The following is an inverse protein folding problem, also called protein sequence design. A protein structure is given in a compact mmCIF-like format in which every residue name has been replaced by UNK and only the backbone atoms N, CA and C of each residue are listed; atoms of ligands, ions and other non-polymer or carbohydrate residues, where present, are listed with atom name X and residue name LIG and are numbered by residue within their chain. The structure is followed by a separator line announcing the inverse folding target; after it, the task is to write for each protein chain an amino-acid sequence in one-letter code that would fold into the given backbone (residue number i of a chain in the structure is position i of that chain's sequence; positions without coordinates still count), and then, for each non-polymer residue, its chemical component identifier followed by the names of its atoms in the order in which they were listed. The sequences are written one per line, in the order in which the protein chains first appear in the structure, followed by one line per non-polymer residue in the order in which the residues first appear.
data_IF_118363361245
#
_entry.id   IF_118363361245
#
_cell.length_a   1.000
_cell.length_b   1.000
_cell.length_c   1.000
_cell.angle_alpha   90.00
_cell.angle_beta   90.00
_cell.angle_gamma   90.00
#
_symmetry.space_group_name_H-M   'P 1'
#
loop_
_entity.id
_entity.type
_entity.pdbx_description
1 polymer ?
#
# COMPACT_ATOMS: atom_id res chain seq x y z
N UNK A 1 15.06 8.80 4.48
CA UNK A 1 13.95 7.79 4.41
C UNK A 1 14.58 6.85 3.42
N UNK A 2 14.32 5.27 3.30
CA UNK A 2 14.78 4.04 2.63
C UNK A 2 14.35 3.47 2.21
N UNK A 3 12.90 3.67 2.17
CA UNK A 3 11.45 2.59 1.41
C UNK A 3 11.29 3.96 0.82
N UNK A 4 10.38 3.47 -0.60
CA UNK A 4 9.44 4.01 -1.40
C UNK A 4 7.64 3.37 -1.40
N UNK A 5 6.51 3.51 -1.35
CA UNK A 5 5.72 2.82 -1.43
C UNK A 5 5.36 3.42 -3.16
N UNK A 6 4.81 2.31 -4.31
CA UNK A 6 4.63 2.51 -5.24
C UNK A 6 3.53 2.08 -5.69
N UNK A 7 2.90 2.60 -6.40
CA UNK A 7 1.06 2.07 -7.36
C UNK A 7 1.97 1.29 -8.49
N UNK A 8 1.00 0.19 -8.66
CA UNK A 8 1.16 -0.36 -10.02
C UNK A 8 0.74 0.14 -11.26
N UNK A 9 -0.25 1.40 -11.29
CA UNK A 9 -0.50 2.24 -12.40
C UNK A 9 0.45 3.43 -12.53
N UNK A 10 0.90 3.45 -13.65
CA UNK A 10 1.45 4.88 -13.61
C UNK A 10 0.64 5.85 -13.13
N UNK A 11 1.45 6.86 -12.48
CA UNK A 11 1.08 8.13 -12.30
C UNK A 11 0.73 8.87 -13.85
N UNK A 12 -0.23 10.27 -13.25
CA UNK A 12 -0.84 10.95 -14.48
C UNK A 12 -2.00 10.38 -15.05
N UNK A 13 -2.44 9.12 -14.95
CA UNK A 13 -3.72 8.77 -15.34
C UNK A 13 -5.28 8.81 -14.27
N UNK A 14 -6.52 8.91 -15.31
CA UNK A 14 -7.34 9.28 -14.03
C UNK A 14 -7.96 7.37 -14.50
N UNK A 15 -7.78 6.61 -15.08
CA UNK A 15 -8.02 5.26 -14.93
C UNK A 15 -7.17 4.34 -14.59
N UNK A 16 -7.22 3.37 -14.01
CA UNK A 16 -6.02 3.14 -13.64
C UNK A 16 -5.55 1.85 -14.72
N UNK A 17 -4.26 1.83 -14.96
CA UNK A 17 -3.56 1.02 -16.08
C UNK A 17 -2.48 0.32 -15.36
N UNK A 18 -2.09 -0.84 -16.00
CA UNK A 18 -0.67 -0.80 -15.73
C UNK A 18 0.60 -0.52 -15.87
N UNK A 19 1.36 -0.65 -15.20
CA UNK A 19 2.51 -0.23 -15.49
C UNK A 19 3.52 -1.24 -16.00
N UNK A 20 4.27 -0.82 -17.36
CA UNK A 20 5.25 -1.81 -18.29
C UNK A 20 6.29 -1.53 -17.34
N UNK A 21 6.79 -2.47 -18.11
CA UNK A 21 8.86 -3.18 -18.00
C UNK A 21 9.00 -1.86 -17.52
N UNK A 22 8.91 -1.35 -19.18
CA UNK A 22 10.05 0.06 -19.25
C UNK A 22 9.94 1.29 -17.81
N UNK A 23 8.60 1.40 -17.58
CA UNK A 23 8.07 1.91 -16.23
C UNK A 23 8.61 2.16 -15.20
N UNK A 24 8.60 0.47 -14.66
CA UNK A 24 9.21 0.18 -13.32
C UNK A 24 10.59 0.22 -13.37
N UNK A 25 11.05 0.02 -14.86
CA UNK A 25 12.55 0.45 -14.69
C UNK A 25 13.15 1.71 -14.77
N UNK A 26 12.31 2.66 -14.92
CA UNK A 26 12.38 4.07 -14.72
C UNK A 26 12.29 4.42 -13.26
N UNK A 27 11.15 3.64 -12.49
CA UNK A 27 10.78 4.07 -11.12
C UNK A 27 11.62 3.61 -9.96
N UNK A 28 12.52 2.20 -10.38
CA UNK A 28 13.38 2.16 -9.22
C UNK A 28 14.72 2.57 -9.43
N UNK A 29 15.47 3.12 -11.08
CA UNK A 29 16.53 4.03 -11.48
C UNK A 29 16.22 5.48 -10.61
N UNK A 30 14.75 6.15 -10.99
CA UNK A 30 14.84 6.88 -10.00
C UNK A 30 14.59 7.17 -8.12
N UNK A 31 13.94 6.13 -7.67
CA UNK A 31 14.15 5.90 -6.68
C UNK A 31 15.65 5.42 -5.90
N UNK A 32 16.51 4.76 -6.31
CA UNK A 32 18.03 4.38 -6.43
C UNK A 32 18.44 6.09 -6.35
N UNK A 33 18.10 6.71 -7.19
CA UNK A 33 18.94 8.07 -7.61
C UNK A 33 18.94 9.04 -6.35
N UNK A 34 17.68 8.90 -5.94
CA UNK A 34 16.87 9.17 -4.61
C UNK A 34 18.00 8.61 -3.28
N UNK A 35 18.29 7.66 -3.56
CA UNK A 35 19.26 7.40 -2.47
C UNK A 35 17.91 6.15 -1.44
N UNK A 36 17.05 6.12 -2.43
CA UNK A 36 15.89 4.94 -1.39
C UNK A 36 16.51 3.56 -1.89
N UNK A 37 16.19 2.64 -0.79
CA UNK A 37 16.90 1.11 -1.07
C UNK A 37 15.88 0.12 -1.36
N UNK A 38 14.34 0.14 -0.76
CA UNK A 38 13.54 -0.54 -0.97
C UNK A 38 12.15 0.13 -1.78
N UNK A 39 11.50 -0.86 -2.42
CA UNK A 39 10.09 -0.23 -2.77
C UNK A 39 9.23 -0.73 -2.32
N UNK A 40 8.01 -0.53 -1.77
CA UNK A 40 6.95 -1.30 -1.22
C UNK A 40 5.63 -1.52 -2.85
N UNK A 41 5.50 -2.85 -3.17
CA UNK A 41 4.26 -2.92 -3.66
C UNK A 41 3.05 -3.84 -2.72
N UNK A 42 2.38 -3.20 -3.24
CA UNK A 42 0.77 -3.07 -2.26
C UNK A 42 -0.13 -4.38 -2.78
N UNK A 43 0.05 -5.02 -4.65
CA UNK A 43 -1.00 -5.69 -4.50
C UNK A 43 -0.23 -6.58 -5.88
N UNK A 44 -0.17 -7.62 -6.11
CA UNK A 44 0.44 -8.15 -7.19
C UNK A 44 -0.55 -8.57 -9.05
N UNK A 45 -1.22 -7.62 -8.90
CA UNK A 45 -2.34 -7.26 -10.02
C UNK A 45 -1.15 -6.60 -10.96
N UNK A 46 -1.59 -6.97 -12.35
CA UNK A 46 -0.57 -6.36 -13.01
C UNK A 46 1.01 -7.09 -13.45
N UNK A 47 0.84 -7.87 -12.91
CA UNK A 47 2.07 -8.64 -12.59
C UNK A 47 3.16 -8.33 -12.46
N UNK A 48 2.57 -6.89 -11.33
CA UNK A 48 3.82 -6.15 -10.41
C UNK A 48 4.60 -6.91 -9.82
N UNK A 49 4.45 -8.32 -9.52
CA UNK A 49 5.35 -8.55 -7.90
C UNK A 49 6.60 -9.35 -9.81
N UNK A 50 6.68 -9.74 -10.76
CA UNK A 50 7.13 -9.76 -11.28
C UNK A 50 7.97 -8.77 -12.13
N UNK A 51 7.03 -8.22 -12.81
CA UNK A 51 7.87 -6.73 -13.24
C UNK A 51 8.74 -5.75 -12.28
N UNK A 52 8.54 -5.49 -11.15
CA UNK A 52 9.59 -5.45 -10.21
C UNK A 52 10.14 -5.62 -9.70
N UNK A 53 10.09 -6.93 -9.54
CA UNK A 53 11.25 -7.99 -8.86
C UNK A 53 12.24 -7.61 -10.18
N UNK A 54 11.92 -7.54 -11.60
CA UNK A 54 13.13 -7.79 -12.10
C UNK A 54 13.45 -6.47 -12.29
N UNK A 55 13.16 -5.67 -12.53
CA UNK A 55 13.69 -4.34 -12.02
C UNK A 55 14.43 -3.85 -11.28
N UNK A 56 13.58 -3.79 -10.02
CA UNK A 56 14.79 -4.04 -9.15
C UNK A 56 16.08 -4.85 -8.59
N UNK A 57 15.65 -5.90 -9.47
CA UNK A 57 17.17 -6.23 -9.55
C UNK A 57 18.13 -6.30 -10.22
N UNK A 58 17.66 -5.75 -11.46
CA UNK A 58 18.39 -4.66 -12.40
C UNK A 58 19.31 -3.57 -11.59
N UNK A 59 18.41 -2.81 -10.69
CA UNK A 59 18.68 -1.33 -9.96
C UNK A 59 19.65 -1.93 -9.30
N UNK A 60 19.63 -2.79 -8.03
CA UNK A 60 20.13 -3.51 -6.50
C UNK A 60 18.92 -2.84 -5.55
N UNK A 61 17.89 -2.78 -5.83
CA UNK A 61 16.42 -2.10 -4.87
C UNK A 61 16.19 -3.93 -4.25
N UNK A 62 15.69 -3.48 -2.82
CA UNK A 62 15.13 -4.77 -2.45
C UNK A 62 13.22 -4.14 -2.56
N UNK A 63 12.56 -5.16 -1.92
CA UNK A 63 11.35 -5.28 -2.28
C UNK A 63 10.59 -5.26 -1.00
N UNK A 64 9.59 -4.66 -0.14
CA UNK A 64 8.07 -5.27 0.28
C UNK A 64 7.06 -6.00 -0.39
N UNK A 65 7.02 -7.21 -0.37
CA UNK A 65 5.95 -7.20 -1.54
C UNK A 65 4.82 -7.29 -0.80
N UNK A 66 3.77 -7.14 -0.89
CA UNK A 66 2.43 -7.34 -0.54
C UNK A 66 1.38 -7.54 -1.29
N UNK A 67 0.90 -8.45 -0.87
CA UNK A 67 -0.75 -9.49 -1.23
C UNK A 67 -1.88 -8.76 -0.65
N UNK A 68 -2.43 -8.09 -1.54
CA UNK A 68 -3.86 -7.26 -1.53
C UNK A 68 -5.12 -7.86 -0.96
N UNK A 69 -5.88 -7.93 -0.75
CA UNK A 69 -7.14 -8.71 0.07
C UNK A 69 -8.20 -8.48 -1.32
N UNK A 70 -8.43 -9.33 -2.19
CA UNK A 70 -9.17 -8.27 -3.54
C UNK A 70 -10.12 -8.50 -3.24
N UNK A 71 -11.01 -9.21 -2.20
CA UNK A 71 -12.18 -9.52 -2.07
C UNK A 71 -12.89 -8.98 -0.75
N UNK A 72 -12.04 -7.60 -0.18
CA UNK A 72 -12.24 -6.97 0.98
C UNK A 72 -12.02 -7.44 2.08
N UNK A 73 -12.46 -9.20 2.07
CA UNK A 73 -12.12 -9.87 3.67
C UNK A 73 -11.24 -10.50 3.27
N UNK A 74 -10.62 -11.14 4.85
CA UNK A 74 -9.40 -12.51 4.22
C UNK A 74 -10.19 -13.55 4.20
N UNK A 75 -11.27 -13.69 4.42
CA UNK A 75 -12.03 -14.59 4.06
C UNK A 75 -12.67 -14.79 2.70
N UNK A 76 -13.09 -13.68 2.26
CA UNK A 76 -13.18 -13.70 0.22
C UNK A 76 -11.91 -13.74 -0.40
N UNK A 77 -11.00 -13.43 0.23
CA UNK A 77 -9.65 -13.45 -0.64
C UNK A 77 -8.45 -14.44 -0.56
N UNK A 78 -9.18 -15.63 0.34
CA UNK A 78 -8.32 -16.86 0.92
C UNK A 78 -7.61 -17.28 -0.33
N UNK A 79 -8.57 -18.34 -1.40
CA UNK A 79 -7.72 -18.61 -2.54
C UNK A 79 -7.14 -17.73 -3.31
N UNK A 80 -7.49 -16.42 -3.41
CA UNK A 80 -6.56 -15.49 -4.44
C UNK A 80 -5.33 -15.39 -3.53
N UNK A 81 -5.07 -14.99 -2.19
CA UNK A 81 -4.17 -15.21 -1.22
C UNK A 81 -3.07 -16.16 -1.15
N UNK A 82 -3.70 -17.26 -1.22
CA UNK A 82 -3.17 -18.62 -1.51
C UNK A 82 -2.01 -18.92 -3.07
N UNK A 83 -2.75 -18.53 -4.01
CA UNK A 83 -2.47 -18.13 -4.91
C UNK A 83 -1.26 -17.54 -5.12
N UNK A 84 -1.27 -15.84 -4.69
CA UNK A 84 -0.05 -15.39 -4.91
C UNK A 84 0.79 -15.27 -4.01
N UNK A 85 0.87 -16.24 -2.98
CA UNK A 85 1.36 -16.86 -1.85
C UNK A 85 2.77 -17.96 -3.04
N UNK A 86 2.04 -18.15 -3.97
CA UNK A 86 3.16 -19.15 -4.69
C UNK A 86 3.56 -18.39 -6.00
N UNK A 87 3.01 -17.20 -6.64
CA UNK A 87 3.83 -16.32 -7.10
C UNK A 87 4.77 -15.85 -6.28
N UNK A 88 4.85 -15.20 -5.20
CA UNK A 88 5.66 -15.02 -4.20
C UNK A 88 7.24 -16.14 -4.14
N UNK A 89 6.55 -16.97 -3.87
CA UNK A 89 7.20 -18.25 -3.89
C UNK A 89 8.25 -18.50 -5.39
N UNK A 90 7.74 -18.43 -6.48
CA UNK A 90 8.47 -18.35 -7.10
C UNK A 90 9.66 -17.59 -7.96
N UNK A 91 8.97 -15.98 -7.38
CA UNK A 91 9.57 -15.01 -7.13
C UNK A 91 10.76 -15.26 -6.67
N UNK A 92 10.43 -15.49 -5.33
CA UNK A 92 11.80 -15.69 -4.50
C UNK A 92 12.92 -16.19 -4.84
N UNK A 93 12.59 -17.81 -5.43
CA UNK A 93 13.29 -18.90 -6.03
C UNK A 93 14.17 -18.02 -7.30
N UNK A 94 13.60 -17.38 -7.94
CA UNK A 94 13.88 -16.36 -9.22
C UNK A 94 15.11 -15.39 -9.09
N UNK A 95 14.46 -15.04 -7.63
CA UNK A 95 15.01 -13.94 -8.27
C UNK A 95 15.96 -13.19 -6.45
N UNK A 96 16.00 -14.27 -5.28
CA UNK A 96 16.65 -15.19 -4.22
C UNK A 96 16.29 -14.24 -3.08
N UNK A 97 16.65 -15.04 -1.90
CA UNK A 97 16.26 -14.62 -0.90
C UNK A 97 16.40 -12.94 -0.19
N UNK A 98 17.87 -12.42 -1.04
CA UNK A 98 17.95 -11.34 -0.27
C UNK A 98 16.96 -10.15 -1.46
N UNK A 99 16.25 -10.68 -2.15
CA UNK A 99 15.32 -9.32 -2.80
C UNK A 99 14.40 -9.04 -2.19
N UNK A 100 14.06 -9.79 -1.15
CA UNK A 100 12.42 -9.54 -0.70
C UNK A 100 13.28 -9.52 1.29
N UNK A 101 12.50 -7.84 1.93
CA UNK A 101 12.92 -7.57 3.11
C UNK A 101 11.28 -8.04 3.85
N UNK A 102 10.33 -8.26 3.22
CA UNK A 102 9.32 -8.84 3.91
C UNK A 102 8.08 -8.98 2.88
N UNK A 103 6.93 -9.86 3.26
CA UNK A 103 5.43 -10.14 2.75
C UNK A 103 4.93 -9.29 3.49
N UNK A 104 3.92 -8.23 2.67
CA UNK A 104 2.87 -8.62 3.85
C UNK A 104 1.30 -8.87 3.00
N UNK A 105 0.61 -9.29 4.25
CA UNK A 105 -0.85 -10.49 3.86
C UNK A 105 -2.03 -8.94 3.97
N UNK A 106 -2.80 -8.58 3.37
CA UNK A 106 -2.98 -7.16 3.69
C UNK A 106 -2.51 -6.38 3.43
N UNK A 107 -3.55 -5.22 3.44
CA UNK A 107 -3.17 -3.62 3.81
C UNK A 107 -4.54 -3.18 4.74
N UNK A 108 -4.79 -2.57 5.32
CA UNK A 108 -6.06 -1.83 6.10
C UNK A 108 -7.07 -2.86 6.15
N UNK A 109 -6.77 -4.51 6.03
CA UNK A 109 -8.11 -5.32 5.73
C UNK A 109 -8.95 -5.05 6.71
N UNK A 110 -9.99 -4.74 6.48
CA UNK A 110 -11.84 -4.60 7.36
C UNK A 110 -12.07 -5.94 7.28
N UNK A 111 -11.42 -6.74 8.17
CA UNK A 111 -11.83 -7.84 9.27
C UNK A 111 -11.67 -8.25 10.36
N UNK A 112 -11.83 -9.66 10.70
CA UNK A 112 -11.24 -9.58 12.45
C UNK A 112 -10.29 -9.88 12.46
N UNK A 113 -9.40 -9.07 13.81
CA UNK A 113 -7.58 -9.86 13.70
C UNK A 113 -7.57 -11.24 13.67
N UNK A 114 -8.20 -11.85 14.45
CA UNK A 114 -8.21 -12.93 14.62
C UNK A 114 -8.34 -13.93 13.13
N UNK A 115 -9.06 -13.78 12.24
CA UNK A 115 -8.94 -13.99 10.97
C UNK A 115 -7.58 -13.84 9.95
N UNK A 116 -7.26 -11.79 10.20
CA UNK A 116 -6.37 -11.75 9.55
C UNK A 116 -5.00 -12.21 10.23
N UNK A 117 -5.14 -12.15 11.57
CA UNK A 117 -3.66 -12.86 12.27
C UNK A 117 -3.46 -14.69 12.04
N UNK A 118 -4.58 -15.21 11.96
CA UNK A 118 -4.67 -16.79 11.08
C UNK A 118 -4.60 -17.06 9.80
N UNK A 119 -4.37 -16.40 8.79
CA UNK A 119 -4.00 -16.61 7.76
C UNK A 119 -2.32 -16.10 7.58
N UNK A 120 -1.88 -14.62 8.40
CA UNK A 120 -0.84 -14.52 8.25
C UNK A 120 0.23 -15.46 9.06
N UNK A 121 -0.66 -15.95 9.84
CA UNK A 121 0.46 -17.39 10.52
C UNK A 121 0.40 -18.44 9.57
N UNK A 122 -0.66 -19.03 9.12
CA UNK A 122 -0.78 -20.04 7.73
C UNK A 122 0.00 -19.59 6.75
N UNK A 123 -0.20 -18.83 6.52
CA UNK A 123 1.03 -17.94 5.22
C UNK A 123 2.52 -18.26 5.74
N UNK A 124 2.97 -18.18 6.87
CA UNK A 124 4.09 -18.01 7.36
C UNK A 124 4.55 -19.58 7.69
N UNK A 125 4.02 -19.81 8.32
CA UNK A 125 4.29 -21.27 8.39
C UNK A 125 4.40 -22.15 6.97
N UNK A 126 3.35 -22.30 6.01
CA UNK A 126 3.20 -22.89 4.80
C UNK A 126 4.98 -22.54 3.91
N UNK A 127 5.31 -21.03 3.66
CA UNK A 127 6.28 -20.53 3.59
C UNK A 127 7.86 -21.15 4.01
N UNK A 128 7.61 -20.96 5.66
CA UNK A 128 8.76 -21.66 6.28
C UNK A 128 9.26 -23.26 5.97
N UNK A 129 8.17 -24.10 5.75
CA UNK A 129 7.87 -25.12 5.44
C UNK A 129 8.44 -25.64 3.57
N UNK A 130 8.24 -24.74 3.15
CA UNK A 130 9.14 -24.83 1.79
C UNK A 130 10.57 -24.12 1.87
N UNK A 131 11.25 -23.59 2.95
CA UNK A 131 12.28 -23.00 2.75
C UNK A 131 11.96 -21.30 2.31
N UNK A 132 11.18 -20.95 2.54
CA UNK A 132 11.27 -19.81 2.25
C UNK A 132 11.36 -19.26 3.40
N UNK A 133 12.58 -18.11 3.56
CA UNK A 133 12.90 -17.18 4.84
C UNK A 133 12.11 -15.69 5.23
N UNK A 134 11.82 -15.16 4.16
CA UNK A 134 10.79 -13.76 4.30
C UNK A 134 10.30 -13.51 5.37
N UNK A 135 10.69 -12.74 6.37
CA UNK A 135 9.71 -12.58 7.33
C UNK A 135 8.37 -11.94 6.51
N UNK A 136 7.05 -12.63 6.95
CA UNK A 136 5.56 -12.13 6.88
C UNK A 136 5.20 -11.58 7.98
N UNK A 137 4.10 -10.68 7.70
CA UNK A 137 3.51 -9.61 7.88
C UNK A 137 2.28 -9.60 7.49
N UNK A 138 1.51 -8.39 8.41
CA UNK A 138 0.20 -7.53 7.87
C UNK A 138 0.27 -5.98 8.03
N UNK A 139 -0.40 -5.09 7.05
CA UNK A 139 -0.15 -3.99 7.37
C UNK A 139 -1.58 -3.08 7.87
N UNK A 140 -1.78 -2.13 8.88
CA UNK A 140 -2.71 -1.62 9.11
C UNK A 140 -2.01 -0.02 9.70
N UNK A 141 -3.35 0.20 10.02
CA UNK A 141 -2.46 1.92 10.58
C UNK A 141 -2.12 1.86 11.94
N UNK A 142 -1.54 2.90 12.31
CA UNK A 142 -0.91 2.45 13.59
C UNK A 142 -1.73 2.43 14.73
N UNK A 143 -3.07 3.19 14.72
CA UNK A 143 -3.99 2.96 15.63
C UNK A 143 -4.61 1.94 15.84
N UNK A 144 -4.95 1.02 14.38
CA UNK A 144 -5.30 -0.12 14.97
C UNK A 144 -4.45 -1.07 15.32
N UNK A 145 -3.16 -0.82 15.54
CA UNK A 145 -2.17 -1.98 15.82
C UNK A 145 -2.08 -1.35 17.37
N UNK A 146 -1.86 -0.03 17.56
CA UNK A 146 -1.91 0.31 18.86
C UNK A 146 -3.09 -0.44 19.67
N UNK A 147 -4.15 -0.43 19.48
CA UNK A 147 -5.14 -0.66 20.13
C UNK A 147 -5.94 -2.44 19.94
N UNK A 148 -5.18 -2.87 19.06
CA UNK A 148 -4.77 -3.85 18.93
C UNK A 148 -3.56 -5.37 18.76
N UNK A 149 -3.12 -5.19 19.75
CA UNK A 149 -1.40 -5.76 20.17
C UNK A 149 -2.07 -7.21 19.54
N UNK A 150 -2.70 -7.67 19.54
CA UNK A 150 -2.90 -8.83 18.59
C UNK A 150 -2.22 -9.49 17.24
N UNK A 151 -2.30 -7.95 16.54
CA UNK A 151 -1.48 -7.71 14.82
C UNK A 151 -0.20 -8.17 14.93
N UNK A 152 0.78 -7.41 16.73
CA UNK A 152 1.74 -7.97 16.44
C UNK A 152 2.54 -9.27 16.53
N UNK A 153 2.03 -10.15 16.63
CA UNK A 153 2.11 -11.99 16.47
C UNK A 153 2.55 -11.73 15.52
N UNK A 154 3.24 -11.11 14.01
CA UNK A 154 3.99 -11.22 13.15
C UNK A 154 5.21 -11.01 13.05
N UNK A 155 5.78 -11.07 12.04
CA UNK A 155 6.96 -11.21 12.06
C UNK A 155 7.64 -9.92 12.67
N UNK A 156 7.17 -8.70 12.38
CA UNK A 156 7.28 -7.13 11.99
C UNK A 156 6.08 -6.61 12.00
N UNK A 157 6.27 -5.01 12.52
CA UNK A 157 5.38 -3.99 12.35
C UNK A 157 5.03 -3.42 10.94
N UNK A 158 4.15 -4.00 10.44
CA UNK A 158 3.86 -3.07 9.78
C UNK A 158 2.69 -1.83 9.63
N UNK A 159 3.11 -0.38 9.56
CA UNK A 159 1.65 0.42 9.98
C UNK A 159 2.04 1.60 8.86
N UNK A 160 0.97 1.72 8.83
CA UNK A 160 0.53 3.01 7.48
C UNK A 160 0.57 4.16 9.02
N UNK A 161 1.06 5.59 8.43
CA UNK A 161 0.87 6.24 9.32
C UNK A 161 1.16 7.96 8.34
N UNK A 162 0.32 8.23 8.48
CA UNK A 162 -0.33 9.95 7.99
C UNK A 162 -0.77 10.82 8.76
N UNK A 163 0.90 11.84 9.08
CA UNK A 163 0.31 12.87 9.86
C UNK A 163 -0.98 13.77 9.47
N UNK A 164 -1.06 14.02 8.30
CA UNK A 164 -2.06 14.75 7.27
C UNK A 164 -3.42 14.32 8.06
N UNK A 165 -3.58 13.04 7.96
CA UNK A 165 -4.95 12.73 8.58
C UNK A 165 -5.51 12.64 10.08
N UNK A 166 -4.50 12.20 10.76
CA UNK A 166 -4.74 12.92 11.97
C UNK A 166 -5.12 13.83 12.62
N UNK A 167 -4.53 15.39 11.63
CA UNK A 167 -4.72 16.93 11.40
C UNK A 167 -4.07 17.62 12.97
N UNK A 168 -3.67 16.80 13.65
CA UNK A 168 -3.12 17.71 15.08
C UNK A 168 -1.95 18.45 15.05
N UNK A 169 -1.03 18.16 13.48
CA UNK A 169 0.62 18.93 13.23
C UNK A 169 0.16 19.07 12.06
N UNK A 170 1.29 20.42 11.74
CA UNK A 170 1.82 20.92 10.38
C UNK A 170 2.04 20.33 9.70
N UNK A 171 3.09 20.52 8.76
CA UNK A 171 3.79 19.81 7.46
C UNK A 171 5.24 19.40 8.08
N UNK A 172 5.68 20.23 9.21
CA UNK A 172 6.81 20.76 9.34
C UNK A 172 7.07 19.58 10.45
N UNK A 173 6.13 19.35 10.99
CA UNK A 173 5.93 18.09 12.58
C UNK A 173 5.55 17.08 12.34
N UNK A 174 5.40 16.34 10.45
CA UNK A 174 4.92 15.28 10.43
C UNK A 174 6.41 14.29 10.84
N UNK A 175 7.51 14.17 10.71
CA UNK A 175 8.34 13.45 11.33
C UNK A 175 8.40 13.58 13.06
N UNK A 176 8.36 15.25 13.28
CA UNK A 176 7.86 14.87 14.82
C UNK A 176 6.81 13.86 15.40
N UNK A 177 5.95 13.68 14.47
CA UNK A 177 4.69 13.27 14.68
C UNK A 177 4.68 11.33 15.07
N UNK A 178 5.88 10.89 14.03
CA UNK A 178 6.12 9.68 13.67
C UNK A 178 6.95 9.15 14.72
N UNK A 179 8.30 9.94 15.06
CA UNK A 179 9.23 9.99 15.83
C UNK A 179 8.64 9.56 17.80
N UNK A 180 7.79 10.81 17.87
CA UNK A 180 7.55 11.31 19.16
C UNK A 180 5.93 10.50 19.73
N UNK A 181 4.96 10.18 18.61
CA UNK A 181 3.99 9.47 18.75
C UNK A 181 3.40 8.26 18.32
N UNK A 182 4.09 8.04 17.16
CA UNK A 182 3.46 6.72 16.20
C UNK A 182 5.02 5.97 17.10
N UNK A 183 6.03 5.78 17.09
CA UNK A 183 6.90 5.08 17.27
C UNK A 183 6.93 4.58 19.06
N UNK A 184 6.34 5.23 19.60
CA UNK A 184 6.69 4.30 21.16
C UNK A 184 4.94 4.16 21.55
N UNK A 185 4.41 4.69 20.37
CA UNK A 185 2.72 3.35 20.78
C UNK A 185 3.05 2.23 20.40
N UNK A 186 3.58 2.19 18.98
CA UNK A 186 4.20 1.08 18.52
C UNK A 186 5.51 0.13 19.17
N UNK A 187 6.19 0.66 19.63
CA UNK A 187 6.89 -0.06 21.11
C UNK A 187 6.31 -0.35 21.75
N UNK A 188 5.37 0.29 22.32
CA UNK A 188 4.49 -0.02 23.42
C UNK A 188 3.53 -1.60 23.57
N UNK A 189 3.13 -1.28 22.32
CA UNK A 189 1.80 -2.05 21.50
C UNK A 189 2.95 -3.84 21.38
N UNK A 190 3.53 -3.34 20.70
CA UNK A 190 4.78 -5.21 19.96
C UNK A 190 5.88 -4.68 20.39
N UNK A 191 6.39 -4.77 21.60
CA UNK A 191 7.79 -4.62 21.96
C UNK A 191 8.35 -5.49 21.54
N UNK A 192 9.58 -5.25 20.96
CA UNK A 192 11.12 -6.15 20.53
C UNK A 192 10.64 -6.03 18.91
N UNK A 193 9.62 -6.20 18.36
CA UNK A 193 9.47 -5.94 17.41
C UNK A 193 10.34 -5.12 16.32
N UNK A 194 10.80 -5.06 15.05
CA UNK A 194 11.14 -4.58 13.75
C UNK A 194 9.73 -3.61 13.17
N UNK A 195 10.18 -1.91 13.27
CA UNK A 195 8.97 -1.60 12.97
C UNK A 195 9.18 -1.04 11.23
N UNK A 196 8.24 -1.36 10.38
CA UNK A 196 8.07 -0.34 9.22
C UNK A 196 6.84 0.37 9.15
N UNK A 197 7.33 1.72 9.23
CA UNK A 197 6.52 2.43 8.47
C UNK A 197 5.94 2.47 7.27
N UNK A 198 5.18 1.90 6.75
CA UNK A 198 4.60 1.24 5.46
C UNK A 198 4.31 2.47 4.20
N UNK A 199 4.12 3.07 4.83
CA UNK A 199 3.46 4.71 4.09
C UNK A 199 2.85 5.53 5.07
N UNK A 200 3.94 6.56 4.48
CA UNK A 200 3.66 7.96 5.39
C UNK A 200 4.34 9.12 4.15
N UNK A 201 3.12 9.94 4.13
CA UNK A 201 3.26 11.33 2.71
C UNK A 201 2.16 11.92 3.40
N UNK A 202 2.00 12.99 2.97
CA UNK A 202 1.50 14.48 2.54
C UNK A 202 0.96 15.13 1.46
N UNK A 203 -0.43 14.97 1.17
CA UNK A 203 -1.05 15.35 -0.22
C UNK A 203 -0.31 17.21 -0.26
N UNK A 204 -0.57 17.15 -2.02
CA UNK A 204 -0.04 18.19 -2.54
C UNK A 204 -1.05 19.34 -2.78
N UNK A 205 -2.04 18.80 -2.57
CA UNK A 205 -3.57 19.27 -3.12
C UNK A 205 -4.57 18.51 -2.27
N UNK A 206 -6.07 19.71 -2.90
CA UNK A 206 -7.60 19.24 -1.97
C UNK A 206 -7.61 19.58 -0.45
N UNK A 207 -7.28 20.82 0.00
CA UNK A 207 -7.70 21.72 0.98
C UNK A 207 -7.15 21.08 2.42
N UNK A 208 -7.49 20.95 3.53
CA UNK A 208 -7.21 20.90 4.39
C UNK A 208 -7.69 19.68 5.43
N UNK A 209 -7.07 19.18 6.20
CA UNK A 209 -7.24 18.79 7.87
C UNK A 209 -7.51 19.17 8.91
N UNK A 210 -7.97 20.15 9.40
CA UNK A 210 -7.42 21.36 10.66
C UNK A 210 -6.12 21.80 10.89
N UNK A 211 -4.89 21.52 11.49
CA UNK A 211 -3.54 22.06 10.99
C UNK A 211 -3.11 21.96 9.91
N UNK A 212 -3.77 20.34 9.36
CA UNK A 212 -2.63 19.77 8.31
C UNK A 212 -3.24 20.65 6.57
N UNK A 213 -1.99 21.43 6.30
CA UNK A 213 -2.43 21.84 5.10
C UNK A 213 -2.23 21.19 3.71
N UNK A 214 -2.78 20.70 2.73
CA UNK A 214 -2.45 20.79 1.75
C UNK A 214 -2.13 21.42 0.41
N UNK A 215 -0.76 21.38 0.30
CA UNK A 215 -0.06 22.27 -0.48
C UNK A 215 1.64 21.84 -1.15
N UNK A 216 1.98 21.88 -2.30
CA UNK A 216 3.42 21.73 -3.06
C UNK A 216 4.37 21.73 -2.05
N UNK A 217 4.23 23.07 -1.13
CA UNK A 217 5.16 23.63 -0.28
C UNK A 217 4.97 22.58 1.55
N UNK A 218 3.95 22.64 1.57
CA UNK A 218 3.58 21.65 2.50
C UNK A 218 3.79 20.34 2.63
N UNK A 219 3.66 19.30 1.58
CA UNK A 219 4.27 18.45 0.81
C UNK A 219 5.83 18.58 1.07
N UNK A 220 6.73 19.13 0.17
CA UNK A 220 8.13 19.56 0.94
C UNK A 220 8.45 19.27 2.26
N UNK A 221 7.69 19.86 2.98
CA UNK A 221 7.98 20.35 4.13
C UNK A 221 7.94 18.93 5.12
N UNK A 222 6.52 18.53 4.98
CA UNK A 222 6.18 16.86 5.64
C UNK A 222 6.81 15.99 5.36
N UNK A 223 7.75 16.06 3.95
CA UNK A 223 8.38 14.76 2.91
C UNK A 223 10.25 14.97 4.06
N UNK A 224 10.53 16.51 3.81
CA UNK A 224 11.73 16.72 4.75
C UNK A 224 11.65 16.43 6.14
N UNK A 225 10.77 16.20 6.81
CA UNK A 225 10.52 16.07 8.15
C UNK A 225 10.73 14.80 8.17
N UNK A 226 9.99 14.11 7.46
CA UNK A 226 9.32 12.52 7.71
C UNK A 226 11.22 11.41 7.37
N UNK A 227 11.84 12.64 6.46
CA UNK A 227 13.03 12.03 6.40
C UNK A 227 13.95 12.23 7.12
N UNK A 228 14.06 13.11 8.14
CA UNK A 228 14.70 13.66 9.47
C UNK A 228 14.71 12.51 10.34
N UNK A 229 13.17 11.61 10.59
CA UNK A 229 12.73 11.11 11.25
C UNK A 229 13.17 9.28 10.77
N UNK A 230 13.46 9.70 9.85
CA UNK A 230 13.82 8.19 9.31
C UNK A 230 15.81 7.61 9.16
N UNK A 231 16.17 9.11 10.04
CA UNK A 231 18.07 8.93 10.51
C UNK A 231 17.58 8.29 11.57
N UNK A 232 16.61 8.20 12.30
CA UNK A 232 16.49 6.60 13.15
C UNK A 232 16.16 5.54 13.07
N UNK A 233 17.27 4.62 12.63
CA UNK A 233 17.32 3.55 12.01
C UNK A 233 16.63 2.18 12.71
N UNK A 234 16.14 2.61 14.27
CA UNK A 234 14.66 1.91 14.82
C UNK A 234 13.45 1.42 14.25
N UNK A 235 13.84 2.55 13.03
CA UNK A 235 12.24 2.13 12.25
C UNK A 235 12.91 2.70 10.92
N UNK A 236 12.31 1.61 9.88
CA UNK A 236 12.22 1.80 8.50
C UNK A 236 11.07 2.34 8.15
N UNK A 237 10.99 3.86 6.98
CA UNK A 237 10.07 4.25 6.97
C UNK A 237 10.20 4.41 5.47
N UNK A 238 8.88 4.49 4.86
CA UNK A 238 8.60 4.02 3.24
C UNK A 238 7.81 5.81 3.15
N UNK A 239 8.13 5.92 2.25
CA UNK A 239 7.81 7.40 1.29
C UNK A 239 6.37 7.41 0.58
N UNK A 240 5.34 7.35 0.92
CA UNK A 240 3.96 7.02 -0.29
C UNK A 240 3.43 8.71 -0.54
N UNK A 241 3.58 8.97 -1.67
CA UNK A 241 4.17 7.71 -3.02
C UNK A 241 5.03 8.46 -4.02
N UNK A 242 5.48 7.44 -5.21
CA UNK A 242 6.55 7.88 -6.05
C UNK A 242 5.82 8.83 -6.73
N UNK A 243 4.50 8.69 -7.41
CA UNK A 243 3.52 9.56 -8.55
C UNK A 243 2.58 9.98 -8.15
N UNK A 244 1.81 10.53 -8.38
CA UNK A 244 -0.26 10.83 -8.04
C UNK A 244 -0.62 9.96 -8.66
N UNK A 245 -1.60 9.59 -8.28
CA UNK A 245 -2.09 8.32 -8.65
C UNK A 245 -3.63 8.75 -8.76
N UNK A 246 -4.17 9.40 -10.28
CA UNK A 246 -5.41 10.62 -10.57
C UNK A 246 -6.39 9.56 -10.42
N UNK A 247 -6.60 8.06 -10.74
CA UNK A 247 -7.48 7.54 -10.31
C UNK A 247 -8.26 7.08 -8.99
N UNK A 248 -7.61 7.55 -8.54
CA UNK A 248 -7.62 7.25 -6.55
C UNK A 248 -9.14 7.89 -6.84
N UNK A 249 -10.13 7.04 -5.59
CA UNK A 249 -11.05 7.82 -5.28
C UNK A 249 -10.67 8.82 -3.88
N UNK A 250 -11.35 9.46 -3.11
CA UNK A 250 -11.16 10.57 -2.90
C UNK A 250 -10.71 12.03 -2.66
N UNK A 251 -10.67 12.52 -4.11
CA UNK A 251 -10.66 13.36 -5.01
C UNK A 251 -8.97 14.28 -4.66
N UNK A 252 -8.68 15.25 -4.63
CA UNK A 252 -7.14 15.76 -4.90
C UNK A 252 -6.53 15.35 -3.95
N UNK A 253 -6.73 15.33 -2.53
CA UNK A 253 -6.13 14.78 -1.60
C UNK A 253 -5.59 13.55 -1.81
N UNK A 254 -6.35 12.22 -2.24
CA UNK A 254 -5.60 11.35 -2.33
C UNK A 254 -4.69 10.59 -3.32
N UNK A 255 -5.55 11.63 -4.66
CA UNK A 255 -4.58 11.81 -6.04
C UNK A 255 -3.53 12.66 -5.74
N UNK A 256 -2.97 13.08 -4.77
CA UNK A 256 -1.88 13.99 -4.93
C UNK A 256 -0.69 14.17 -3.72
N UNK A 257 -0.35 12.64 -3.44
CA UNK A 257 0.55 12.43 -3.05
C UNK A 257 1.92 12.33 -3.40
N UNK A 258 2.19 11.93 -5.01
CA UNK A 258 3.28 11.48 -5.34
C UNK A 258 4.33 12.78 -5.48
N UNK A 259 5.72 12.09 -4.74
CA UNK A 259 6.80 12.89 -4.50
C UNK A 259 7.92 13.25 -5.79
N UNK A 260 7.40 12.40 -6.68
CA UNK A 260 8.29 12.33 -8.01
C UNK A 260 8.40 13.06 -9.04
N UNK A 261 8.85 14.52 -9.58
CA UNK A 261 8.61 15.63 -10.36
C UNK A 261 8.11 16.47 -9.69
N UNK A 262 7.84 16.45 -9.01
CA UNK A 262 6.89 17.46 -7.79
C UNK A 262 8.36 18.62 -7.15
N UNK A 263 8.84 17.43 -6.37
CA UNK A 263 9.28 17.73 -4.83
C UNK A 263 10.85 17.31 -4.93
N UNK A 264 11.29 16.58 -6.21
CA UNK A 264 12.07 16.15 -6.05
C UNK A 264 13.31 16.28 -8.12
N UNK A 265 14.35 16.49 -8.51
CA UNK A 265 15.73 16.08 -7.49
C UNK A 265 15.95 17.26 -7.21
N UNK A 266 16.37 17.36 -5.96
CA UNK A 266 16.75 19.25 -5.37
C UNK A 266 17.18 19.21 -3.93
N UNK A 267 16.04 19.07 -3.54
CA UNK A 267 16.26 19.89 -2.04
C UNK A 267 15.59 18.56 -1.00
N UNK A 268 14.24 18.21 -1.02
CA UNK A 268 13.91 17.58 0.33
C UNK A 268 14.52 16.24 0.72
N UNK A 269 15.23 15.47 0.08
CA UNK A 269 16.20 14.40 0.91
C UNK A 269 17.36 15.18 0.92
N UNK A 270 17.82 16.28 0.78
CA UNK A 270 19.27 17.09 0.98
C UNK A 270 18.79 17.74 1.76
N UNK A 271 17.98 18.50 2.19
CA UNK A 271 17.95 19.87 2.48
C UNK A 271 18.14 20.31 4.13
N UNK A 272 18.96 18.83 5.03
CA UNK A 272 19.56 19.16 6.23
C UNK A 272 21.16 19.05 5.94
N UNK A 273 22.29 19.38 5.07
CA UNK A 273 23.69 19.43 5.36
C UNK A 273 23.52 20.65 6.65
N UNK A 274 23.60 20.19 7.71
CA UNK A 274 23.78 20.61 8.81
C UNK A 274 24.68 19.31 9.81
N UNK A 275 25.86 19.09 9.84
CA UNK A 275 26.55 18.23 10.08
C UNK A 275 26.75 18.70 12.34
N UNK A 276 26.22 20.16 12.56
CA UNK A 276 26.69 20.83 13.75
C UNK A 276 25.15 20.34 15.04
N UNK A 277 24.37 19.56 14.60
CA UNK A 277 24.04 18.65 15.41
C UNK A 277 24.46 17.46 16.57
N UNK A 278 25.94 18.23 16.69
CA UNK A 278 26.83 17.42 17.11
C UNK A 278 26.10 17.67 19.19
N UNK A 279 25.33 16.53 19.76
CA UNK A 279 25.84 16.19 21.36
C UNK A 279 24.83 17.79 22.02
N UNK A 280 23.77 18.00 22.11
CA UNK A 280 23.40 18.76 23.65
C UNK A 280 22.49 17.71 24.23
N UNK A 281 23.12 17.40 24.66
CA UNK A 281 23.15 16.76 26.74
C UNK A 281 22.00 16.05 26.61
N UNK A 282 21.89 14.89 26.83
CA UNK A 282 20.40 14.32 27.42
C UNK A 282 19.25 13.74 26.71
N UNK A 283 19.22 12.70 26.34
CA UNK A 283 18.04 11.84 26.26
C UNK A 283 16.79 12.94 24.85
N UNK A 284 17.19 14.00 24.10
CA UNK A 284 16.25 14.23 23.23
C UNK A 284 17.07 14.59 22.36
N UNK A 285 16.71 14.06 21.25
CA UNK A 285 16.93 14.51 19.91
C UNK A 285 16.22 15.57 19.64
N UNK A 286 16.52 17.22 19.71
CA UNK A 286 16.07 18.22 19.02
C UNK A 286 15.46 17.83 17.48
N UNK A 287 14.75 17.68 17.76
CA UNK A 287 13.94 17.27 16.53
C UNK A 287 13.54 18.25 15.27
N UNK A 288 14.28 18.42 14.48
CA UNK A 288 14.13 18.54 12.80
C UNK A 288 12.85 19.96 12.87
N UNK A 289 13.15 20.67 13.02
CA UNK A 289 12.09 21.94 12.99
C UNK A 289 13.09 22.25 12.09
N UNK A 290 12.57 22.22 10.58
CA UNK A 290 12.37 22.88 9.53
C UNK A 290 11.44 23.62 8.94
N UNK A 291 11.53 24.92 8.37
CA UNK A 291 10.41 26.04 7.94
C UNK A 291 11.20 26.32 6.45
N UNK A 292 10.75 25.82 5.74
CA UNK A 292 10.90 26.20 3.83
C UNK A 292 10.11 27.14 4.04
N UNK A 293 11.16 28.49 3.86
CA UNK A 293 10.77 29.88 3.49
C UNK A 293 9.63 30.08 1.95
N UNK A 294 9.22 30.08 1.55
CA UNK A 294 8.55 30.77 0.28
C UNK A 294 8.99 31.56 -0.51
N UNK A 295 9.87 32.40 0.47
CA UNK A 295 10.23 33.35 -1.00
C UNK A 295 12.00 33.67 -0.92
N UNK A 296 12.32 32.70 -1.09
CA UNK A 296 13.51 32.39 -2.02
C UNK A 296 13.68 31.49 -3.31
N UNK A 297 13.25 31.15 -3.53
CA UNK A 297 13.03 29.75 -4.54
C UNK A 297 11.80 29.95 -5.40
N UNK A 298 11.99 30.73 -6.50
CA UNK A 298 10.60 30.85 -7.36
C UNK A 298 10.39 29.54 -7.54
N UNK A 299 8.96 28.63 -7.29
CA UNK A 299 8.53 27.66 -8.37
C UNK A 299 7.36 28.50 -9.00
N UNK A 300 7.86 27.62 -10.42
CA UNK A 300 6.93 28.45 -11.63
C UNK A 300 5.31 28.18 -10.99
N UNK A 301 4.56 29.08 -11.30
CA UNK A 301 3.09 29.26 -11.21
C UNK A 301 2.08 28.28 -11.96
N UNK A 302 1.98 27.07 -11.09
CA UNK A 302 0.96 26.71 -12.39
C UNK A 302 -0.67 27.13 -11.89
N UNK A 303 -1.31 28.12 -12.46
CA UNK A 303 -2.65 28.79 -12.46
C UNK A 303 -3.60 27.65 -12.25
N UNK A 304 -4.05 27.95 -11.07
CA UNK A 304 -5.22 27.52 -10.19
C UNK A 304 -6.20 28.31 -10.81
N UNK A 305 -7.11 27.19 -11.50
CA UNK A 305 -8.99 27.75 -11.67
C UNK A 305 -9.56 27.83 -10.71
N UNK A 306 -10.79 28.83 -10.77
CA UNK A 306 -11.60 29.29 -9.38
C UNK A 306 -12.31 28.18 -8.87
N UNK A 307 -12.85 28.20 -8.06
CA UNK A 307 -13.56 27.67 -6.88
C UNK A 307 -15.00 27.71 -7.14
N UNK A 308 -15.98 27.12 -7.19
CA UNK A 308 -17.40 27.21 -7.01
C UNK A 308 -17.32 27.01 -5.89
N UNK A 309 -18.65 28.41 -4.94
CA UNK A 309 -18.76 28.31 -3.54
C UNK A 309 -19.53 26.86 -2.64
N UNK A 310 -19.77 26.95 -1.40
CA UNK A 310 -19.72 26.29 -0.49
C UNK A 310 -21.56 25.83 -1.11
N UNK A 311 -21.51 24.67 -0.74
CA UNK A 311 -23.07 24.22 -0.55
C UNK A 311 -22.62 23.03 0.32
N UNK A 312 -24.09 22.87 1.75
CA UNK A 312 -24.13 21.75 2.74
C UNK A 312 -24.75 20.45 2.25
N UNK A 313 -23.93 19.53 2.57
CA UNK A 313 -24.57 18.60 2.71
C UNK A 313 -25.54 17.98 3.43
N UNK A 314 -27.09 17.30 2.56
CA UNK A 314 -27.92 16.56 3.31
C UNK A 314 -27.75 15.72 2.75
N UNK A 315 -28.27 14.79 3.26
CA UNK A 315 -27.71 12.81 3.01
C UNK A 315 -28.92 12.73 2.21
N UNK A 316 -28.79 12.23 1.20
CA UNK A 316 -29.58 11.49 0.45
C UNK A 316 -29.90 10.00 0.54
N UNK A 317 -30.84 9.26 1.15
CA UNK A 317 -30.74 7.66 0.65
C UNK A 317 -31.50 7.78 -0.45
N UNK A 318 -30.87 6.62 -1.32
CA UNK A 318 -31.38 6.39 -2.50
C UNK A 318 -31.59 4.47 -2.29
N UNK A 319 -33.14 4.20 -1.96
CA UNK A 319 -33.42 2.80 -1.79
C UNK A 319 -33.34 2.37 -3.45
N UNK A 320 -32.77 0.94 -3.51
CA UNK A 320 -32.90 0.14 -4.78
C UNK A 320 -33.81 -0.69 -4.65
N UNK A 321 -35.12 -0.55 -5.91
CA UNK A 321 -36.02 -1.39 -5.84
C UNK A 321 -35.59 -2.58 -6.48
N UNK A 322 -35.91 -4.17 -6.13
CA UNK A 322 -35.59 -5.06 -6.82
C UNK A 322 -36.17 -5.81 -7.74
N UNK A 323 -36.21 -4.91 -9.26
CA UNK A 323 -37.07 -5.62 -10.09
C UNK A 323 -35.94 -5.66 -11.91
N UNK A 324 -35.06 -6.06 -11.92
CA UNK A 324 -34.29 -6.15 -13.10
C UNK A 324 -33.28 -7.13 -13.38
N UNK A 325 -33.91 -8.54 -13.14
CA UNK A 325 -32.80 -9.81 -13.96
C UNK A 325 -34.16 -10.54 -14.38
N UNK A 326 -33.81 -10.94 -15.45
CA UNK A 326 -34.52 -12.31 -16.22
C UNK A 326 -33.56 -13.27 -16.53
N UNK A 327 -34.05 -14.48 -15.84
CA UNK A 327 -33.29 -15.93 -15.74
C UNK A 327 -33.60 -16.33 -16.61
N UNK A 328 -32.71 -16.61 -17.77
CA UNK A 328 -32.98 -17.66 -18.99
C UNK A 328 -32.22 -19.08 -18.42
N UNK A 329 -33.22 -19.81 -18.27
CA UNK A 329 -32.72 -21.53 -18.08
C UNK A 329 -32.38 -22.10 -19.11
N UNK A 330 -30.74 -22.39 -19.57
CA UNK A 330 -30.82 -23.54 -20.50
C UNK A 330 -31.21 -24.68 -20.29
N UNK A 331 -32.40 -25.17 -21.19
CA UNK A 331 -32.69 -26.39 -20.93
C UNK A 331 -31.91 -27.60 -21.33
N UNK A 332 -32.21 -28.76 -20.25
CA UNK A 332 -31.35 -30.15 -20.39
C UNK A 332 -32.44 -30.68 -22.01
N UNK A 333 -31.69 -31.13 -22.55
CA UNK A 333 -32.52 -32.12 -23.58
C UNK A 333 -31.98 -33.61 -23.05
N UNK A 334 -33.31 -34.17 -22.08
CA UNK A 334 -33.31 -35.73 -22.44
C UNK A 334 -34.54 -36.30 -21.64
N UNK A 335 -35.20 -37.06 -22.18
CA UNK A 335 -37.21 -37.40 -21.90
C UNK A 335 -36.95 -38.87 -20.88
N UNK A 336 -37.93 -38.67 -20.37
CA UNK A 336 -38.44 -39.73 -19.79
C UNK A 336 -37.63 -40.85 -18.83
N UNK A 337 -38.08 -40.90 -17.67
CA UNK A 337 -39.48 -41.39 -16.79
C UNK A 337 -39.26 -41.40 -14.96
N UNK A 338 -40.09 -41.05 -14.66
CA UNK A 338 -40.70 -41.73 -12.98
C UNK A 338 -39.67 -41.62 -11.58
N UNK A 339 -40.41 -40.68 -10.83
CA UNK A 339 -40.79 -41.43 -9.50
C UNK A 339 -39.53 -41.78 -8.54
N UNK A 340 -40.04 -41.36 -6.94
CA UNK A 340 -38.63 -40.83 -6.11
C UNK A 340 -38.35 -42.23 -5.11
N UNK A 341 -37.12 -42.49 -4.66
CA UNK A 341 -37.45 -43.10 -3.23
C UNK A 341 -35.64 -42.79 -2.35
N UNK A 342 -35.50 -43.20 -1.30
CA UNK A 342 -34.68 -42.46 -0.41
C UNK A 342 -33.49 -42.94 -0.28
N UNK A 343 -32.18 -42.08 0.39
CA UNK A 343 -31.34 -42.67 1.72
C UNK A 343 -29.58 -42.40 0.98
N UNK A 344 -29.26 -41.81 1.23
CA UNK A 344 -27.28 -41.66 1.57
C UNK A 344 -26.81 -42.94 2.30
N UNK A 345 -25.60 -43.45 2.33
CA UNK A 345 -24.29 -42.48 2.06
C UNK A 345 -23.21 -43.44 1.22
N UNK A 346 -21.95 -43.03 0.54
CA UNK A 346 -20.89 -43.34 0.79
C UNK A 346 -19.58 -43.09 -0.49
N UNK A 347 -18.26 -42.97 0.03
CA UNK A 347 -17.19 -41.93 -0.73
C UNK A 347 -16.85 -43.03 -1.80
N UNK A 348 -15.82 -42.59 -3.11
CA UNK A 348 -14.74 -43.19 -3.38
C UNK A 348 -14.12 -42.08 -4.29
N UNK A 349 -12.52 -42.06 -4.62
CA UNK A 349 -11.90 -41.16 -5.30
C UNK A 349 -12.64 -41.90 -6.58
N UNK A 350 -11.32 -40.67 -7.60
CA UNK A 350 -11.02 -41.10 -9.02
C UNK A 350 -11.73 -40.59 -10.25
N UNK A 351 -11.36 -39.74 -11.80
CA UNK A 351 -9.60 -39.46 -11.76
C UNK A 351 -9.90 -38.53 -12.71
N UNK A 352 -8.78 -38.67 -13.24
CA UNK A 352 -8.34 -37.12 -14.11
C UNK A 352 -8.93 -37.24 -15.95
N UNK A 353 -9.43 -35.73 -16.30
CA UNK A 353 -9.51 -36.21 -17.97
C UNK A 353 -8.90 -34.24 -18.07
N UNK A 354 -7.87 -34.55 -18.88
CA UNK A 354 -7.21 -33.70 -19.70
C UNK A 354 -8.30 -33.24 -20.77
N UNK A 355 -8.23 -31.78 -21.01
CA UNK A 355 -8.82 -30.97 -22.40
C UNK A 355 -7.84 -29.68 -23.00
N UNK A 356 -7.60 -30.24 -23.81
CA UNK A 356 -6.78 -29.70 -24.58
C UNK A 356 -7.77 -28.26 -24.71
N UNK A 357 -6.53 -26.88 -24.91
CA UNK A 357 -7.17 -25.44 -25.32
C UNK A 357 -7.03 -24.86 -26.91
N UNK A 358 -8.28 -24.62 -26.92
CA UNK A 358 -8.29 -23.85 -28.70
C UNK A 358 -8.65 -22.20 -28.24
N UNK A 359 -8.02 -21.00 -28.96
CA UNK A 359 -8.21 -19.98 -28.74
C UNK A 359 -9.56 -19.41 -28.94
N UNK A 360 -10.35 -18.92 -28.35
CA UNK A 360 -11.24 -17.86 -28.67
C UNK A 360 -10.84 -16.23 -28.38
N UNK A 361 -10.63 -15.64 -29.65
CA UNK A 361 -10.43 -14.03 -29.57
C UNK A 361 -11.70 -13.67 -29.23
N UNK A 362 -12.12 -12.39 -28.38
CA UNK A 362 -12.24 -11.36 -28.51
C UNK A 362 -12.96 -11.07 -27.06
N UNK A 363 -11.87 -9.86 -26.96
CA UNK A 363 -11.68 -8.78 -25.95
C UNK A 363 -13.33 -8.72 -24.82
N UNK A 364 -12.89 -8.87 -23.81
CA UNK A 364 -12.86 -7.76 -22.71
C UNK A 364 -13.28 -8.69 -21.57
N UNK A 365 -12.27 -8.23 -20.88
CA UNK A 365 -12.57 -8.78 -19.06
C UNK A 365 -12.32 -7.89 -18.40
N UNK A 366 -13.23 -7.68 -17.84
CA UNK A 366 -14.05 -6.78 -16.58
C UNK A 366 -13.51 -6.73 -15.60
N UNK A 367 -12.45 -5.98 -15.62
CA UNK A 367 -11.11 -5.69 -14.58
C UNK A 367 -12.34 -4.77 -14.05
N UNK A 368 -12.56 -5.50 -12.43
CA UNK A 368 -13.85 -4.43 -11.41
C UNK A 368 -12.83 -3.81 -10.80
N UNK A 369 -12.49 -2.52 -10.68
CA UNK A 369 -11.47 -1.70 -10.21
C UNK A 369 -11.34 -1.67 -8.85
N UNK A 370 -10.78 -1.79 -7.72
CA UNK A 370 -11.38 -2.11 -6.60
C UNK A 370 -10.26 -0.62 -6.38
N UNK A 371 -10.95 0.62 -5.72
CA UNK A 371 -10.77 1.75 -5.65
C UNK A 371 -10.52 2.01 -4.07
N UNK A 372 -9.63 2.63 -3.52
CA UNK A 372 -9.48 3.35 -2.12
C UNK A 372 -9.35 4.71 -1.80
N UNK A 373 -10.02 4.98 -0.76
CA UNK A 373 -9.41 6.08 -0.19
C UNK A 373 -9.09 5.76 1.37
N UNK A 374 -8.20 6.28 1.38
CA UNK A 374 -7.74 6.24 3.63
C UNK A 374 -8.66 6.60 3.70
N UNK A 375 -9.27 5.52 4.89
CA UNK A 375 -9.91 5.78 5.71
C UNK A 375 -9.47 6.09 7.41
N UNK A 376 -10.55 6.94 7.91
CA UNK A 376 -9.87 6.99 9.28
C UNK A 376 -10.20 5.90 10.50
#
# INVERSE_FOLDING_TARGET
MSGLAVSNSPGGTTAYGCRSQAQWNKLVNDAKSQGFKIIRIIGFDCSALELASSAAATAGLQIMAGIFAQFGTIAASSSQIDNDVQRFRAAYTKYGAGRYVGLTIGNEVQDSVGNIMAKVYSVRGYLKSVGVQTPVSTVHTWVDIRNNPALCGADFVGANAHAFFDGGVNSGQAGSFLYNTVKPALQAACPGKKIYITESGWPSRGGNNRNAVASVPDEHNAISSINCAARDTSMTIFAFEYDDQLWKNGGAIEQSFGIFGKILPGDALNAYPDPTLSKHNNNSISFCTYSYDVDTHGIADVQEAPLPHQQTYQTYQHRVDPTDYTIIPMQSTDGDTHTPVTQTPIRQWMDDEAYEAVPITSGRTAVLPVSYSLHR
#
